data_IF_076063337517
#
_entry.id   IF_076063337517
#
_cell.length_a   1.000
_cell.length_b   1.000
_cell.length_c   1.000
_cell.angle_alpha   90.00
_cell.angle_beta   90.00
_cell.angle_gamma   90.00
#
_symmetry.space_group_name_H-M   'P 1'
#
loop_
_entity.id
_entity.type
_entity.pdbx_description
1 polymer ?
#
# COMPACT_ATOMS: atom_id res chain seq x y z
N UNK A 1 22.33 17.72 17.22
CA UNK A 1 22.84 18.36 16.34
C UNK A 1 21.83 18.49 15.16
N UNK A 2 20.63 17.09 15.10
CA UNK A 2 19.94 16.55 13.88
C UNK A 2 18.62 17.18 14.18
N UNK A 3 18.12 17.15 15.19
CA UNK A 3 16.76 17.76 15.63
C UNK A 3 16.49 18.70 15.82
N UNK A 4 17.24 20.18 15.17
CA UNK A 4 16.83 21.71 14.70
C UNK A 4 16.28 21.65 13.64
N UNK A 5 16.66 20.71 12.43
CA UNK A 5 16.68 21.12 11.07
C UNK A 5 15.18 20.82 10.84
N UNK A 6 14.35 20.01 11.31
CA UNK A 6 13.06 18.97 10.85
C UNK A 6 12.21 20.28 11.67
N UNK A 7 12.31 21.03 12.32
CA UNK A 7 11.79 22.28 12.52
C UNK A 7 11.74 23.52 12.16
N UNK A 8 13.07 23.39 11.27
CA UNK A 8 12.70 24.41 10.08
C UNK A 8 11.84 24.02 8.83
N UNK A 9 12.23 22.58 8.67
CA UNK A 9 11.03 22.73 7.33
C UNK A 9 9.66 22.60 7.72
N UNK A 10 9.23 22.60 9.16
CA UNK A 10 8.06 22.47 9.66
C UNK A 10 7.56 24.02 9.24
N UNK A 11 8.38 25.11 9.84
CA UNK A 11 8.19 26.50 10.37
C UNK A 11 7.74 27.48 8.54
N UNK A 12 8.81 26.76 7.34
CA UNK A 12 8.10 27.22 6.21
C UNK A 12 6.79 26.66 5.42
N UNK A 13 6.52 25.76 6.36
CA UNK A 13 5.02 24.96 5.94
C UNK A 13 3.80 25.69 6.81
N UNK A 14 4.34 26.00 7.77
CA UNK A 14 2.92 26.87 8.55
C UNK A 14 2.76 28.41 7.94
N UNK A 15 3.70 29.27 7.14
CA UNK A 15 3.11 30.29 6.72
C UNK A 15 2.61 31.07 5.54
N UNK A 16 2.12 29.73 4.36
CA UNK A 16 1.97 29.68 2.91
C UNK A 16 0.25 29.43 2.73
N UNK A 17 -0.64 29.22 4.09
CA UNK A 17 -1.87 28.69 3.56
C UNK A 17 -2.96 29.89 3.06
N UNK A 18 -2.54 30.83 2.40
CA UNK A 18 -2.99 32.19 1.26
C UNK A 18 -2.99 32.53 -0.01
N UNK A 19 -1.36 31.60 -0.54
CA UNK A 19 -1.26 32.15 -2.52
C UNK A 19 -0.67 30.90 -2.96
N UNK A 20 -1.95 29.99 -3.10
CA UNK A 20 -1.81 28.87 -3.28
C UNK A 20 -1.11 27.85 -4.32
N UNK A 21 -0.83 28.69 -5.46
CA UNK A 21 0.20 27.94 -6.55
C UNK A 21 1.35 28.46 -6.58
N UNK A 22 2.01 29.80 -6.62
CA UNK A 22 3.30 30.30 -6.56
C UNK A 22 4.14 30.12 -5.62
N UNK A 23 3.51 30.49 -4.44
CA UNK A 23 4.27 29.32 -3.16
C UNK A 23 4.44 28.43 -2.80
N UNK A 24 3.85 27.79 -3.27
CA UNK A 24 4.35 26.00 -2.99
C UNK A 24 5.50 25.72 -3.54
N UNK A 25 4.97 26.13 -5.18
CA UNK A 25 6.05 25.82 -6.27
C UNK A 25 7.74 26.14 -5.47
N UNK A 26 7.90 27.36 -4.94
CA UNK A 26 9.08 28.00 -4.62
C UNK A 26 9.35 27.57 -3.25
N UNK A 27 8.54 27.23 -2.57
CA UNK A 27 8.66 26.76 -1.19
C UNK A 27 9.07 25.01 -1.65
N UNK A 28 8.41 24.45 -2.18
CA UNK A 28 9.04 23.04 -2.32
C UNK A 28 10.77 23.01 -3.59
N UNK A 29 10.76 23.77 -4.33
CA UNK A 29 11.76 24.38 -4.84
C UNK A 29 13.07 24.70 -3.94
N UNK A 30 12.67 25.63 -2.74
CA UNK A 30 13.68 26.25 -1.74
C UNK A 30 13.80 24.69 -0.70
N UNK A 31 13.37 24.08 -0.41
CA UNK A 31 12.64 22.75 0.67
C UNK A 31 13.99 21.96 -0.11
N UNK A 32 13.82 21.61 -1.44
CA UNK A 32 14.80 21.17 -2.12
C UNK A 32 15.80 21.19 -2.43
N UNK A 33 16.42 22.86 -2.35
CA UNK A 33 17.32 23.35 -2.30
C UNK A 33 18.41 23.22 -1.17
N UNK A 34 17.57 23.47 -0.18
CA UNK A 34 18.41 23.57 1.13
C UNK A 34 18.18 22.30 2.06
N UNK A 35 17.07 21.68 2.24
CA UNK A 35 17.56 20.48 2.38
C UNK A 35 18.22 19.13 1.84
N UNK A 36 18.31 18.97 0.53
CA UNK A 36 19.07 18.81 -0.44
C UNK A 36 20.71 18.74 -0.20
N UNK A 37 20.94 20.27 -0.03
CA UNK A 37 22.13 20.73 0.20
C UNK A 37 22.56 20.30 1.75
N UNK A 38 22.39 20.38 2.65
CA UNK A 38 22.50 20.26 3.83
C UNK A 38 22.94 19.08 4.25
N UNK A 39 22.29 18.24 3.36
CA UNK A 39 22.17 16.29 3.43
C UNK A 39 23.33 15.74 2.34
N UNK A 40 23.63 17.13 1.61
CA UNK A 40 24.90 16.67 0.48
C UNK A 40 25.77 16.88 1.41
N UNK A 41 26.62 15.39 1.33
CA UNK A 41 27.92 15.71 3.05
C UNK A 41 29.21 15.41 1.86
N UNK A 42 28.99 14.99 0.86
CA UNK A 42 30.13 14.21 -0.01
C UNK A 42 30.31 14.89 -1.89
N UNK A 43 31.35 14.69 -2.06
CA UNK A 43 31.39 15.67 -3.63
C UNK A 43 31.29 14.90 -4.77
N UNK A 44 29.90 13.94 -4.79
CA UNK A 44 29.32 13.07 -5.75
C UNK A 44 28.57 13.34 -6.51
N UNK A 45 27.39 14.48 -5.59
CA UNK A 45 25.87 14.68 -6.24
C UNK A 45 24.95 13.89 -6.11
N UNK A 46 25.01 12.94 -5.04
CA UNK A 46 24.40 11.74 -4.52
C UNK A 46 23.87 11.53 -3.23
N UNK A 47 22.95 11.45 -2.25
CA UNK A 47 23.10 10.71 -1.23
C UNK A 47 23.35 9.42 -1.30
N UNK A 48 24.02 9.26 -0.27
CA UNK A 48 24.51 7.46 -0.40
C UNK A 48 23.49 6.72 0.48
N UNK A 49 23.33 5.32 0.46
CA UNK A 49 22.86 4.75 1.43
C UNK A 49 23.14 5.03 3.29
N UNK A 50 24.64 4.61 3.11
CA UNK A 50 24.84 4.96 4.54
C UNK A 50 24.72 6.09 5.19
N UNK A 51 24.20 7.17 4.73
CA UNK A 51 23.81 8.39 4.97
C UNK A 51 22.92 8.35 5.55
N UNK A 52 21.83 7.50 5.61
CA UNK A 52 20.50 7.54 5.81
C UNK A 52 19.87 6.06 6.53
N UNK A 53 18.72 6.40 7.67
CA UNK A 53 18.36 4.89 7.60
C UNK A 53 17.82 4.37 6.88
N UNK A 54 17.93 3.20 6.96
CA UNK A 54 17.58 2.27 5.79
C UNK A 54 16.24 2.14 5.10
N UNK A 55 15.14 2.41 5.63
CA UNK A 55 14.16 2.75 5.42
C UNK A 55 13.27 4.12 5.09
N UNK A 56 14.50 5.39 5.34
CA UNK A 56 13.82 6.53 4.73
C UNK A 56 14.81 6.79 3.19
N UNK A 57 15.64 6.02 2.90
CA UNK A 57 16.54 5.91 1.97
C UNK A 57 15.39 5.72 0.95
N UNK A 58 15.09 4.03 0.93
CA UNK A 58 14.09 3.31 0.11
C UNK A 58 12.94 4.20 -0.40
N UNK A 59 12.40 4.70 0.57
CA UNK A 59 11.37 5.93 0.59
C UNK A 59 12.18 6.74 -0.77
N UNK A 60 13.00 7.25 -1.00
CA UNK A 60 13.29 8.04 -1.73
C UNK A 60 14.35 8.02 -2.94
N UNK A 61 14.99 6.45 -3.09
CA UNK A 61 15.44 6.28 -4.26
C UNK A 61 14.50 5.34 -4.67
N UNK A 62 13.71 5.98 -5.82
CA UNK A 62 12.64 5.31 -6.21
C UNK A 62 13.21 4.74 -7.86
N UNK A 63 14.18 5.12 -8.31
CA UNK A 63 14.87 3.72 -9.74
C UNK A 63 15.36 2.63 -9.02
N UNK A 64 16.02 2.61 -7.98
CA UNK A 64 16.49 1.30 -7.27
C UNK A 64 18.01 1.12 -7.28
N UNK A 65 18.24 2.67 -7.81
CA UNK A 65 20.16 2.36 -8.14
C UNK A 65 21.12 2.39 -7.17
N UNK A 66 20.42 2.59 -5.48
CA UNK A 66 20.97 2.90 -4.47
C UNK A 66 21.84 3.89 -4.59
N UNK A 67 20.99 4.84 -5.38
CA UNK A 67 21.30 6.56 -4.94
C UNK A 67 20.15 7.69 -5.09
N UNK A 68 20.44 8.74 -4.31
CA UNK A 68 19.19 9.55 -4.45
C UNK A 68 19.94 10.88 -4.62
N UNK A 69 19.65 11.47 -6.13
CA UNK A 69 19.57 12.34 -6.70
C UNK A 69 18.50 13.29 -6.28
N UNK A 70 19.20 14.74 -6.85
CA UNK A 70 17.72 15.70 -6.67
C UNK A 70 16.27 15.98 -7.35
N UNK A 71 16.60 14.72 -8.22
CA UNK A 71 15.04 15.01 -8.77
C UNK A 71 14.50 13.82 -8.26
N UNK A 72 14.80 12.83 -7.59
CA UNK A 72 14.16 12.03 -6.35
C UNK A 72 14.18 12.20 -5.27
N UNK A 73 14.94 12.90 -4.66
CA UNK A 73 14.72 14.10 -3.70
C UNK A 73 13.14 15.21 -3.80
N UNK A 74 13.07 16.00 -4.95
CA UNK A 74 12.35 16.69 -5.15
C UNK A 74 10.89 16.08 -5.48
N UNK A 75 11.05 14.78 -6.09
CA UNK A 75 9.77 14.25 -6.23
C UNK A 75 9.09 13.67 -4.79
N UNK A 76 10.18 12.84 -4.33
CA UNK A 76 9.51 12.89 -2.51
C UNK A 76 8.98 13.83 -1.64
N UNK A 77 9.39 15.28 -1.84
CA UNK A 77 9.04 16.63 -1.19
C UNK A 77 7.91 16.82 -2.03
N UNK A 78 7.60 16.55 -3.30
CA UNK A 78 6.01 16.87 -3.73
C UNK A 78 5.24 15.64 -3.63
N UNK A 79 5.45 14.68 -3.73
CA UNK A 79 4.16 13.48 -2.90
C UNK A 79 4.24 13.68 -1.72
N UNK A 80 4.97 13.80 -1.33
CA UNK A 80 4.44 14.00 0.10
C UNK A 80 3.79 15.60 0.85
N UNK A 81 3.89 16.51 -0.04
CA UNK A 81 3.70 17.56 -0.03
C UNK A 81 2.01 18.12 -0.24
N UNK A 82 1.84 16.82 -1.37
CA UNK A 82 0.12 16.33 -1.70
C UNK A 82 -0.94 16.88 -0.68
N UNK A 83 -1.96 17.70 -0.96
CA UNK A 83 -3.09 17.44 -0.45
C UNK A 83 -3.78 16.38 -0.71
N UNK A 84 -4.39 15.28 0.10
CA UNK A 84 -4.86 14.20 -0.10
C UNK A 84 -6.31 14.23 -1.18
N UNK A 85 -6.42 13.46 -2.20
CA UNK A 85 -7.25 13.70 -3.33
C UNK A 85 -8.04 12.25 -3.62
N UNK A 86 -8.98 12.35 -3.83
CA UNK A 86 -10.06 11.00 -3.73
C UNK A 86 -9.55 10.53 -5.04
N UNK A 87 -9.11 10.91 -6.27
CA UNK A 87 -8.39 10.98 -7.48
C UNK A 87 -7.14 11.36 -8.03
N UNK A 88 -6.24 10.30 -8.22
CA UNK A 88 -4.92 11.12 -8.96
C UNK A 88 -4.52 10.40 -10.23
N UNK A 89 -3.57 11.01 -10.68
CA UNK A 89 -2.45 10.88 -11.72
C UNK A 89 -1.45 10.01 -11.45
N UNK A 90 -1.35 9.02 -12.45
CA UNK A 90 -0.23 9.08 -12.40
C UNK A 90 1.25 9.47 -12.48
N UNK A 91 2.34 9.42 -12.40
CA UNK A 91 3.30 10.26 -12.53
C UNK A 91 3.63 10.15 -13.81
N UNK A 92 3.88 10.86 -14.94
CA UNK A 92 4.33 10.64 -15.93
C UNK A 92 5.63 10.66 -16.53
N UNK A 93 6.43 10.65 -15.80
CA UNK A 93 8.23 10.10 -15.81
C UNK A 93 8.08 8.69 -15.80
N UNK A 94 7.35 7.77 -15.43
CA UNK A 94 7.24 6.10 -15.61
C UNK A 94 6.80 5.75 -16.70
N UNK A 95 6.66 5.00 -17.58
CA UNK A 95 6.25 3.74 -18.38
C UNK A 95 5.51 3.39 -17.93
N UNK A 96 3.82 3.24 -18.35
CA UNK A 96 2.66 2.41 -17.97
C UNK A 96 2.48 0.92 -18.63
N UNK A 97 2.53 0.17 -18.81
CA UNK A 97 1.71 -0.81 -19.64
C UNK A 97 0.76 -0.61 -20.09
N UNK A 98 0.24 -0.23 -21.49
CA UNK A 98 -1.16 -0.14 -22.17
C UNK A 98 -2.46 -0.74 -21.57
N UNK A 99 -2.15 -1.98 -20.56
CA UNK A 99 -3.34 -2.42 -20.32
C UNK A 99 -3.40 -2.08 -19.00
N UNK A 100 -2.92 -0.97 -18.04
CA UNK A 100 -3.59 -0.15 -17.06
C UNK A 100 -4.39 1.13 -17.50
N UNK A 101 -5.49 1.22 -16.81
CA UNK A 101 -6.15 2.27 -17.45
C UNK A 101 -6.96 2.91 -15.80
N UNK A 102 -6.90 4.16 -15.91
CA UNK A 102 -7.49 4.93 -14.64
C UNK A 102 -9.29 4.52 -14.70
N UNK A 103 -9.60 4.76 -14.16
CA UNK A 103 -11.14 4.38 -13.40
C UNK A 103 -11.88 5.73 -12.86
N UNK A 104 -13.03 5.33 -12.48
CA UNK A 104 -13.90 6.10 -11.33
C UNK A 104 -14.69 5.73 -11.48
N UNK A 105 -15.45 6.07 -10.56
CA UNK A 105 -16.95 5.93 -10.07
C UNK A 105 -17.57 7.05 -8.81
N UNK A 106 -18.86 7.11 -8.97
CA UNK A 106 -19.29 8.57 -8.01
C UNK A 106 -19.67 7.37 -6.30
N UNK A 107 -19.16 7.55 -5.45
CA UNK A 107 -19.77 7.40 -4.22
C UNK A 107 -20.31 7.48 -3.43
N UNK A 108 -21.18 7.30 -3.18
CA UNK A 108 -22.55 7.79 -2.43
C UNK A 108 -22.42 7.98 -0.54
N UNK A 109 -21.33 7.15 -0.08
CA UNK A 109 -20.64 7.58 0.89
C UNK A 109 -20.30 8.78 1.39
N UNK A 110 -19.57 9.18 0.50
CA UNK A 110 -18.33 10.32 0.05
C UNK A 110 -18.67 11.43 -0.50
N UNK A 111 -20.25 11.52 -1.36
CA UNK A 111 -20.72 12.30 -2.25
C UNK A 111 -19.44 12.62 -3.21
N UNK A 112 -18.60 11.73 -3.65
CA UNK A 112 -17.38 12.44 -4.10
C UNK A 112 -17.20 11.19 -5.56
N UNK A 113 -16.65 11.39 -6.53
CA UNK A 113 -15.66 10.87 -7.36
C UNK A 113 -14.54 9.98 -6.65
N UNK A 114 -14.68 8.34 -6.97
CA UNK A 114 -13.30 7.99 -6.13
C UNK A 114 -12.26 7.28 -7.64
N UNK A 115 -11.23 7.89 -7.75
CA UNK A 115 -10.61 6.96 -8.63
C UNK A 115 -9.92 5.57 -8.47
N UNK A 116 -9.42 4.90 -9.38
CA UNK A 116 -8.85 3.30 -8.90
C UNK A 116 -8.04 3.52 -10.60
N UNK A 117 -7.11 2.50 -10.26
CA UNK A 117 -6.00 2.43 -11.29
C UNK A 117 -6.58 0.94 -11.68
N UNK A 118 -6.64 0.06 -12.94
CA UNK A 118 -6.84 -1.14 -13.16
C UNK A 118 -6.68 -2.19 -14.66
N UNK A 119 -5.61 -2.66 -14.06
CA UNK A 119 -4.88 -3.64 -15.01
C UNK A 119 -5.83 -4.59 -15.69
N UNK A 120 -6.05 -4.51 -16.69
CA UNK A 120 -6.92 -5.62 -17.73
C UNK A 120 -5.84 -6.34 -18.59
N UNK A 121 -5.39 -7.55 -18.39
CA UNK A 121 -4.83 -8.13 -19.27
C UNK A 121 -5.16 -9.12 -20.54
N UNK A 122 -4.74 -8.50 -21.78
CA UNK A 122 -4.80 -8.74 -22.92
C UNK A 122 -5.90 -10.26 -23.71
N UNK A 123 -5.68 -11.07 -22.72
CA UNK A 123 -6.65 -12.21 -22.64
C UNK A 123 -8.44 -11.89 -22.29
N UNK A 124 -8.32 -10.50 -21.47
CA UNK A 124 -9.66 -10.54 -21.31
C UNK A 124 -10.73 -9.62 -22.61
N UNK A 125 -9.34 -9.34 -23.71
CA UNK A 125 -10.28 -8.46 -24.78
C UNK A 125 -10.14 -10.17 -25.82
N UNK A 126 -9.69 -10.79 -25.71
CA UNK A 126 -9.19 -12.40 -26.59
C UNK A 126 -10.64 -13.13 -26.20
N UNK A 127 -10.69 -13.48 -24.90
CA UNK A 127 -11.69 -14.67 -23.71
C UNK A 127 -12.49 -13.77 -23.94
N UNK A 128 -13.79 -13.73 -24.80
CA UNK A 128 -14.95 -13.04 -24.52
C UNK A 128 -15.79 -13.30 -23.66
N UNK A 129 -16.11 -15.31 -23.29
CA UNK A 129 -16.58 -15.45 -22.60
C UNK A 129 -16.30 -15.91 -21.25
N UNK A 130 -14.76 -15.39 -21.00
CA UNK A 130 -14.20 -15.85 -19.58
C UNK A 130 -14.60 -15.05 -18.82
N UNK A 131 -14.58 -15.25 -17.48
CA UNK A 131 -14.35 -14.08 -15.74
C UNK A 131 -12.83 -14.67 -15.41
N UNK A 132 -12.48 -13.51 -15.08
CA UNK A 132 -11.42 -13.52 -14.25
C UNK A 132 -10.91 -13.23 -13.28
N UNK A 133 -10.52 -13.67 -12.34
CA UNK A 133 -9.85 -13.66 -10.97
C UNK A 133 -9.34 -12.35 -10.80
N UNK A 134 -9.65 -11.17 -9.64
CA UNK A 134 -9.00 -10.42 -9.22
C UNK A 134 -8.62 -9.57 -8.16
N UNK A 135 -7.52 -8.89 -8.00
CA UNK A 135 -6.50 -9.08 -7.22
C UNK A 135 -6.92 -7.30 -6.60
N UNK A 136 -7.16 -6.94 -5.38
CA UNK A 136 -7.32 -5.78 -4.77
C UNK A 136 -6.20 -5.39 -3.98
N UNK A 137 -5.29 -4.12 -4.63
CA UNK A 137 -3.39 -4.17 -4.36
C UNK A 137 -3.70 -2.69 -3.13
N UNK A 138 -3.75 -2.79 -2.11
CA UNK A 138 -4.07 -1.79 -1.27
C UNK A 138 -2.29 -0.88 -1.14
N UNK A 139 -2.08 0.33 -1.31
CA UNK A 139 -1.18 1.07 -1.43
C UNK A 139 -0.49 1.30 0.10
N UNK A 140 0.92 1.67 0.28
CA UNK A 140 1.32 2.20 1.60
C UNK A 140 1.39 3.64 1.84
N UNK A 141 1.89 3.92 2.94
CA UNK A 141 1.76 5.36 3.45
C UNK A 141 0.59 5.94 3.84
N UNK A 142 1.04 7.21 4.10
CA UNK A 142 -0.58 8.09 4.60
C UNK A 142 -0.09 9.25 4.43
N UNK A 143 -1.02 10.00 3.65
CA UNK A 143 -1.88 10.09 2.84
C UNK A 143 -1.50 8.94 1.39
N UNK A 144 -1.98 7.75 1.35
CA UNK A 144 -1.55 7.49 -0.15
C UNK A 144 -2.96 7.26 -1.13
N UNK A 145 -2.44 6.50 -2.46
CA UNK A 145 -3.47 6.86 -3.08
C UNK A 145 -3.52 5.61 -3.75
N UNK A 146 -4.50 5.73 -5.10
CA UNK A 146 -4.33 4.36 -6.23
C UNK A 146 -3.31 4.51 -7.01
N UNK A 147 -2.75 5.95 -7.24
CA UNK A 147 -1.79 6.09 -8.12
C UNK A 147 -0.11 5.69 -7.94
N UNK A 148 -0.24 5.74 -6.55
CA UNK A 148 1.38 5.22 -5.85
C UNK A 148 1.90 4.26 -6.30
N UNK A 149 1.20 2.88 -5.71
CA UNK A 149 1.36 0.97 -6.44
C UNK A 149 1.51 1.11 -7.80
N UNK A 150 0.79 1.38 -8.68
CA UNK A 150 0.25 1.42 -9.54
C UNK A 150 1.34 0.89 -10.98
N UNK A 151 2.68 1.39 -10.43
CA UNK A 151 3.60 0.90 -11.18
C UNK A 151 4.08 -0.36 -10.58
N UNK A 152 3.56 -1.55 -9.79
CA UNK A 152 3.56 -2.84 -9.86
C UNK A 152 2.72 -3.07 -11.37
N UNK A 153 2.19 -2.64 -11.91
CA UNK A 153 1.36 -3.13 -12.90
C UNK A 153 2.69 -3.69 -13.90
N UNK A 154 3.71 -3.03 -14.06
CA UNK A 154 4.65 -3.33 -15.06
C UNK A 154 5.44 -4.87 -14.85
N UNK A 155 5.73 -5.46 -13.26
CA UNK A 155 5.97 -6.39 -12.86
C UNK A 155 4.88 -7.41 -13.61
N UNK A 156 3.76 -6.98 -12.67
CA UNK A 156 2.39 -8.08 -13.41
C UNK A 156 2.41 -8.17 -14.76
N UNK A 157 2.52 -7.41 -15.76
CA UNK A 157 2.03 -7.25 -17.20
C UNK A 157 3.29 -8.45 -17.47
N UNK A 158 4.80 -7.82 -17.65
CA UNK A 158 5.98 -9.03 -17.85
C UNK A 158 5.76 -10.19 -17.19
N UNK A 159 4.91 -10.72 -15.40
CA UNK A 159 4.86 -12.47 -15.46
C UNK A 159 3.82 -12.62 -16.15
N UNK A 160 2.51 -11.85 -16.66
CA UNK A 160 1.22 -12.76 -17.65
C UNK A 160 2.21 -12.41 -19.15
N UNK A 161 3.28 -12.23 -19.56
CA UNK A 161 3.62 -12.41 -20.92
C UNK A 161 3.99 -14.07 -20.98
N UNK A 162 4.28 -14.71 -19.57
CA UNK A 162 4.40 -16.46 -19.53
C UNK A 162 2.80 -16.88 -19.66
N UNK A 163 3.04 -17.27 -20.52
CA UNK A 163 1.89 -18.02 -21.40
C UNK A 163 0.79 -19.37 -20.28
N UNK A 164 2.06 -19.67 -18.96
CA UNK A 164 1.87 -20.78 -17.98
C UNK A 164 1.02 -20.26 -17.09
N UNK A 165 1.17 -18.82 -17.25
CA UNK A 165 -0.17 -18.37 -16.26
C UNK A 165 -1.30 -17.82 -16.52
N UNK A 166 -2.37 -18.04 -15.65
CA UNK A 166 -3.52 -17.71 -16.41
C UNK A 166 -3.91 -16.48 -15.98
N UNK A 167 -3.78 -15.22 -16.19
CA UNK A 167 -4.02 -13.60 -15.71
C UNK A 167 -5.02 -13.57 -14.82
N UNK A 168 -4.79 -12.48 -14.25
CA UNK A 168 -5.71 -11.90 -13.35
C UNK A 168 -6.12 -10.58 -13.53
N UNK A 169 -7.04 -9.56 -13.59
CA UNK A 169 -7.33 -8.42 -13.44
C UNK A 169 -6.79 -7.62 -12.03
N UNK A 170 -5.93 -6.79 -11.91
CA UNK A 170 -5.52 -5.60 -10.55
C UNK A 170 -6.27 -4.57 -10.62
N UNK A 171 -6.42 -4.26 -9.09
CA UNK A 171 -7.10 -2.99 -8.80
C UNK A 171 -6.59 -2.43 -8.25
N UNK A 172 -5.66 -1.19 -8.15
CA UNK A 172 -5.27 -0.20 -7.49
C UNK A 172 -5.92 0.50 -7.25
N UNK A 173 -6.20 0.73 -5.61
CA UNK A 173 -7.42 1.38 -4.46
C UNK A 173 -6.66 2.95 -4.01
N UNK A 174 -7.63 3.73 -4.11
CA UNK A 174 -7.55 4.46 -3.17
C UNK A 174 -8.00 4.52 -1.90
N UNK A 175 -7.17 4.86 -0.84
CA UNK A 175 -7.74 4.00 0.73
C UNK A 175 -8.11 5.05 1.58
N UNK A 176 -8.24 6.23 1.15
CA UNK A 176 -8.80 7.16 1.47
C UNK A 176 -7.48 7.88 2.62
N UNK A 177 -8.12 9.16 3.12
CA UNK A 177 -6.59 9.74 3.97
C UNK A 177 -6.34 9.08 4.84
N UNK A 178 -6.58 8.28 5.78
CA UNK A 178 -6.39 7.54 6.60
C UNK A 178 -5.86 5.80 6.53
N UNK A 179 -5.69 6.03 5.15
CA UNK A 179 -4.64 4.97 4.23
C UNK A 179 -5.87 3.39 4.96
N UNK A 180 -7.06 3.12 4.11
CA UNK A 180 -8.10 1.85 4.25
C UNK A 180 -8.34 1.51 6.03
N UNK A 181 -8.56 2.55 6.67
CA UNK A 181 -9.44 2.68 7.82
C UNK A 181 -10.28 4.11 7.75
N UNK A 182 -11.98 3.59 7.96
CA UNK A 182 -12.78 4.61 8.67
C UNK A 182 -12.09 5.32 9.65
N UNK A 183 -12.86 6.71 9.11
CA UNK A 183 -12.39 7.60 10.16
C UNK A 183 -13.95 8.97 10.23
N UNK A 184 -14.55 9.14 10.92
CA UNK A 184 -15.53 10.13 11.22
C UNK A 184 -14.58 11.43 11.50
N UNK A 185 -13.87 11.78 11.98
CA UNK A 185 -12.84 12.72 12.37
C UNK A 185 -12.56 13.62 11.06
N UNK A 186 -11.72 12.54 10.16
CA UNK A 186 -11.53 13.01 9.21
C UNK A 186 -12.11 13.06 7.57
N UNK A 187 -13.69 12.33 7.74
CA UNK A 187 -14.87 12.00 6.58
C UNK A 187 -14.15 11.26 5.92
N UNK A 188 -13.89 10.25 6.35
CA UNK A 188 -12.89 9.52 5.18
C UNK A 188 -13.05 8.08 5.94
N UNK A 189 -13.52 7.27 4.52
CA UNK A 189 -14.17 5.66 4.50
C UNK A 189 -13.01 4.88 3.72
N UNK A 190 -12.05 4.87 3.74
CA UNK A 190 -11.67 4.06 2.77
C UNK A 190 -11.76 2.86 3.03
N UNK A 191 -12.05 2.09 4.27
CA UNK A 191 -12.49 0.44 4.07
C UNK A 191 -13.88 0.66 3.63
N UNK A 192 -14.75 1.10 4.06
CA UNK A 192 -16.52 0.79 3.53
C UNK A 192 -16.50 1.01 2.04
N UNK A 193 -15.88 2.24 1.54
CA UNK A 193 -15.74 2.37 -0.43
C UNK A 193 -14.78 1.41 -0.89
N UNK A 194 -13.85 0.66 -0.28
CA UNK A 194 -13.33 -0.71 -0.83
C UNK A 194 -14.25 -1.52 -0.71
N UNK A 195 -15.02 -2.01 0.19
CA UNK A 195 -15.63 -3.26 0.34
C UNK A 195 -17.55 -2.49 -0.05
N UNK A 196 -17.96 -1.87 0.42
CA UNK A 196 -19.22 -1.64 -0.13
C UNK A 196 -19.79 -0.88 -1.07
N UNK A 197 -18.61 -0.38 -2.23
CA UNK A 197 -18.84 0.42 -3.18
C UNK A 197 -17.66 -0.08 -4.15
N UNK A 198 -16.59 0.32 -3.97
CA UNK A 198 -15.70 -0.54 -5.08
C UNK A 198 -15.87 -2.32 -5.88
N UNK A 199 -15.56 -2.82 -4.61
CA UNK A 199 -15.65 -4.41 -4.94
C UNK A 199 -17.11 -4.77 -5.94
N UNK A 200 -18.33 -3.97 -5.58
CA UNK A 200 -19.41 -4.11 -6.42
C UNK A 200 -19.14 -3.51 -7.48
N UNK A 201 -18.82 -2.53 -7.59
CA UNK A 201 -18.80 -1.55 -9.16
C UNK A 201 -18.11 -2.14 -9.91
N UNK A 202 -16.72 -2.57 -9.78
CA UNK A 202 -15.75 -3.71 -10.17
C UNK A 202 -16.55 -4.97 -10.90
N UNK A 203 -17.24 -5.61 -9.81
CA UNK A 203 -17.80 -6.91 -10.20
C UNK A 203 -19.22 -6.45 -11.30
N UNK A 204 -19.79 -5.34 -11.06
CA UNK A 204 -20.54 -5.04 -11.89
C UNK A 204 -20.32 -4.55 -13.49
N UNK A 205 -19.02 -3.78 -13.81
CA UNK A 205 -18.15 -3.56 -14.92
C UNK A 205 -17.86 -4.18 -15.39
N UNK A 206 -16.79 -5.11 -15.19
CA UNK A 206 -16.11 -6.02 -15.81
C UNK A 206 -16.29 -7.36 -15.29
N UNK A 207 -15.79 -8.67 -16.14
CA UNK A 207 -16.32 -9.52 -16.06
C UNK A 207 -14.94 -10.65 -15.34
N UNK A 208 -15.36 -10.42 -13.82
CA UNK A 208 -14.67 -11.04 -12.93
C UNK A 208 -15.68 -12.30 -12.43
N UNK A 209 -15.02 -13.10 -11.68
CA UNK A 209 -15.01 -13.95 -10.91
C UNK A 209 -15.85 -13.50 -9.49
N UNK A 210 -17.10 -13.15 -9.28
CA UNK A 210 -17.15 -12.55 -8.04
C UNK A 210 -17.93 -13.08 -6.73
N UNK A 211 -17.10 -14.16 -6.50
CA UNK A 211 -16.72 -15.17 -5.22
C UNK A 211 -15.62 -14.73 -4.38
N UNK A 212 -15.54 -15.02 -2.94
CA UNK A 212 -14.06 -14.80 -2.73
C UNK A 212 -13.01 -15.82 -3.05
N UNK A 213 -13.44 -16.63 -4.17
CA UNK A 213 -12.71 -17.86 -4.91
C UNK A 213 -11.89 -17.28 -6.23
N UNK A 214 -12.45 -16.07 -6.47
CA UNK A 214 -11.81 -15.51 -7.56
C UNK A 214 -11.13 -14.32 -7.20
N UNK A 215 -11.86 -13.39 -5.54
CA UNK A 215 -11.03 -12.20 -5.09
C UNK A 215 -9.93 -12.81 -4.17
N UNK A 216 -8.78 -11.78 -4.87
CA UNK A 216 -7.68 -11.97 -3.97
C UNK A 216 -7.55 -10.51 -3.59
N UNK A 217 -6.66 -10.23 -2.49
CA UNK A 217 -6.39 -9.02 -1.54
C UNK A 217 -4.86 -9.12 -1.47
N UNK A 218 -4.22 -7.79 -2.02
CA UNK A 218 -3.00 -7.71 -2.07
C UNK A 218 -2.29 -5.98 -1.41
N UNK A 219 -1.43 -5.69 -0.13
CA UNK A 219 -0.91 -4.53 -0.06
C UNK A 219 0.02 -4.54 0.24
N UNK A 220 1.15 -3.32 0.71
CA UNK A 220 2.08 -3.04 1.20
C UNK A 220 2.04 -2.13 2.29
N UNK A 221 3.16 -2.44 3.20
CA UNK A 221 3.43 -1.62 4.27
C UNK A 221 1.55 -1.45 5.10
N UNK A 222 1.32 0.15 4.81
CA UNK A 222 0.04 0.67 5.81
C UNK A 222 -1.42 -0.57 4.68
N UNK A 223 -0.96 -0.50 3.53
CA UNK A 223 -1.52 -1.85 2.94
C UNK A 223 -1.61 -2.96 3.56
N UNK A 224 -0.43 -3.43 3.58
CA UNK A 224 -0.06 -4.72 4.02
C UNK A 224 -0.46 -4.61 5.47
N UNK A 225 -0.77 -4.29 6.30
CA UNK A 225 -1.73 -4.60 7.83
C UNK A 225 -3.26 -4.18 7.37
N UNK A 226 -3.74 -3.86 6.36
CA UNK A 226 -5.12 -3.38 6.15
C UNK A 226 -5.66 -4.32 5.77
N UNK A 227 -4.53 -5.06 4.72
CA UNK A 227 -5.25 -6.64 3.81
C UNK A 227 -5.89 -7.69 4.81
N UNK A 228 -4.39 -7.78 5.90
CA UNK A 228 -4.60 -8.67 7.08
C UNK A 228 -6.21 -8.06 8.56
N UNK A 229 -5.96 -7.23 8.51
CA UNK A 229 -7.28 -6.85 9.28
C UNK A 229 -8.39 -7.04 8.28
N UNK A 230 -8.91 -7.21 6.64
CA UNK A 230 -9.93 -7.49 6.56
C UNK A 230 -10.05 -8.63 5.88
N UNK A 231 -8.83 -9.47 5.74
CA UNK A 231 -8.63 -10.94 6.15
C UNK A 231 -10.23 -11.77 7.51
N UNK A 232 -9.75 -10.87 8.54
CA UNK A 232 -10.40 -11.48 9.43
C UNK A 232 -11.97 -10.54 9.22
N UNK A 233 -11.83 -9.49 9.09
CA UNK A 233 -13.09 -9.05 9.14
C UNK A 233 -14.75 -9.61 8.12
N UNK A 234 -13.96 -9.77 6.79
CA UNK A 234 -14.59 -10.18 5.79
C UNK A 234 -14.00 -11.87 4.68
N UNK A 235 -14.01 -12.50 5.89
CA UNK A 235 -13.55 -14.01 5.54
C UNK A 235 -13.91 -14.73 4.28
N UNK A 236 -15.67 -13.87 3.82
CA UNK A 236 -16.13 -14.68 3.22
C UNK A 236 -16.07 -13.72 1.55
N UNK A 237 -15.08 -12.29 1.42
CA UNK A 237 -15.08 -12.23 0.58
C UNK A 237 -13.80 -12.15 -0.60
N UNK A 238 -12.57 -12.69 0.22
CA UNK A 238 -11.37 -12.67 -0.34
C UNK A 238 -11.07 -14.00 -0.01
N UNK A 239 -10.42 -14.88 -1.07
CA UNK A 239 -9.84 -16.25 -0.99
C UNK A 239 -8.28 -16.23 -0.78
N UNK A 240 -7.36 -15.68 -1.27
CA UNK A 240 -6.35 -15.36 -0.85
C UNK A 240 -5.95 -13.90 -0.41
N UNK A 241 -5.24 -14.05 0.41
CA UNK A 241 -5.18 -12.41 1.00
C UNK A 241 -3.04 -12.80 1.00
N UNK A 242 -1.95 -11.26 0.60
CA UNK A 242 -0.70 -11.45 0.70
C UNK A 242 -0.28 -9.67 0.88
N UNK A 243 -0.48 -10.07 2.40
CA UNK A 243 0.18 -8.87 3.16
C UNK A 243 1.85 -8.77 3.37
N UNK A 244 2.11 -7.83 2.50
CA UNK A 244 3.74 -7.20 2.51
C UNK A 244 3.84 -5.96 3.17
N UNK A 245 5.16 -6.25 3.79
CA UNK A 245 6.08 -5.20 4.83
C UNK A 245 5.10 -4.45 6.08
N UNK A 246 3.94 -4.77 6.52
CA UNK A 246 2.90 -4.46 7.54
C UNK A 246 3.81 -4.38 8.86
N UNK A 247 2.95 -3.10 9.16
CA UNK A 247 3.72 -2.55 10.35
C UNK A 247 3.39 -2.96 11.54
N UNK A 248 3.50 -4.33 12.14
CA UNK A 248 2.50 -5.02 13.02
C UNK A 248 2.73 -4.27 14.39
N UNK A 249 3.91 -4.05 14.71
CA UNK A 249 4.00 -2.93 16.06
C UNK A 249 3.51 -2.27 16.17
N UNK A 250 3.13 -1.33 15.13
CA UNK A 250 2.10 -0.11 15.08
C UNK A 250 0.33 -1.13 15.66
N UNK A 251 0.01 -2.25 15.14
CA UNK A 251 -1.23 -2.66 15.18
C UNK A 251 -1.33 -3.32 17.13
N UNK A 252 -0.53 -3.49 17.20
CA UNK A 252 0.26 -4.07 18.60
C UNK A 252 0.04 -2.85 19.20
N UNK A 253 0.36 -1.56 19.31
CA UNK A 253 0.03 -0.37 19.69
C UNK A 253 -1.66 0.08 19.72
N UNK A 254 -2.01 -0.18 18.66
CA UNK A 254 -3.38 0.22 18.49
C UNK A 254 -4.33 -1.14 19.42
N UNK A 255 -4.13 -2.11 19.34
CA UNK A 255 -4.53 -2.73 20.18
C UNK A 255 -4.33 -2.82 21.80
N UNK A 256 -3.05 -2.35 22.61
CA UNK A 256 -3.29 -1.61 23.70
C UNK A 256 -3.23 -0.41 24.12
N UNK A 257 -3.75 0.52 23.04
CA UNK A 257 -4.60 1.89 23.20
C UNK A 257 -5.70 1.78 23.17
N UNK A 258 -6.29 0.81 22.90
CA UNK A 258 -7.99 0.86 22.80
C UNK A 258 -8.44 1.14 21.79
N UNK A 259 -7.18 0.98 20.55
CA UNK A 259 -8.14 1.41 19.27
C UNK A 259 -7.58 3.04 18.94
N UNK A 260 -6.66 3.40 19.45
CA UNK A 260 -5.49 4.82 18.87
C UNK A 260 -4.46 4.37 18.72
N UNK A 261 -4.54 5.58 17.34
CA UNK A 261 -2.56 4.83 16.75
C UNK A 261 -2.46 6.25 16.99
N UNK A 262 -0.94 5.96 17.54
CA UNK A 262 0.04 7.10 17.94
C UNK A 262 0.85 6.72 17.20
N UNK A 263 1.46 6.79 15.99
CA UNK A 263 2.50 6.66 15.53
C UNK A 263 3.67 7.34 15.94
N UNK A 264 4.29 7.23 16.39
CA UNK A 264 5.88 7.79 16.85
C UNK A 264 7.09 8.65 15.46
N UNK A 265 6.61 8.31 14.65
CA UNK A 265 6.90 8.91 13.27
C UNK A 265 6.48 9.36 13.02
N UNK A 266 5.10 10.17 13.31
CA UNK A 266 4.12 11.11 13.04
C UNK A 266 4.87 12.24 13.71
N UNK A 267 5.67 13.09 13.02
CA UNK A 267 6.36 14.49 13.73
C UNK A 267 4.99 15.43 13.77
N UNK A 268 3.87 15.64 13.47
CA UNK A 268 2.29 16.02 14.00
C UNK A 268 2.41 15.69 15.01
N UNK A 269 2.36 14.54 15.66
CA UNK A 269 1.77 13.49 16.67
C UNK A 269 0.16 13.51 16.61
N UNK A 270 -0.24 13.18 15.43
CA UNK A 270 -1.97 13.14 14.77
C UNK A 270 -2.07 12.01 15.85
N UNK A 271 -3.14 11.78 16.55
CA UNK A 271 -3.54 10.31 17.48
C UNK A 271 -4.99 10.29 16.65
N UNK A 272 -4.98 9.33 15.82
CA UNK A 272 -6.32 8.74 15.16
C UNK A 272 -6.64 7.23 15.58
N UNK A 273 -8.46 7.88 16.04
CA UNK A 273 -9.15 6.70 16.60
C UNK A 273 -9.70 5.63 15.25
N UNK A 274 -9.39 4.47 15.34
CA UNK A 274 -9.34 3.61 13.97
C UNK A 274 -10.03 2.34 14.57
N UNK A 275 -10.68 2.30 16.07
CA UNK A 275 -11.77 1.58 16.57
C UNK A 275 -10.96 0.39 17.23
N UNK A 276 -11.78 0.29 19.04
CA UNK A 276 -11.31 -0.51 19.94
C UNK A 276 -11.15 -2.12 18.94
N UNK A 277 -10.56 -2.84 18.89
CA UNK A 277 -10.68 -4.42 18.18
C UNK A 277 -10.67 -4.16 16.31
N UNK A 278 -9.92 -3.52 16.39
CA UNK A 278 -10.32 -3.18 14.47
C UNK A 278 -8.71 -2.58 14.78
N UNK A 279 -7.75 -3.64 15.00
CA UNK A 279 -6.37 -4.51 14.78
C UNK A 279 -6.36 -5.64 14.29
N UNK A 280 -4.93 -5.83 13.97
CA UNK A 280 -4.89 -6.76 13.36
C UNK A 280 -4.56 -8.48 14.16
N UNK A 281 -4.09 -7.47 15.35
CA UNK A 281 -3.98 -8.86 16.50
C UNK A 281 -5.43 -9.48 17.08
N UNK A 282 -5.94 -8.25 17.81
CA UNK A 282 -7.68 -8.45 18.32
C UNK A 282 -8.24 -9.23 17.30
N UNK A 283 -8.30 -8.99 15.80
CA UNK A 283 -8.99 -9.60 14.81
C UNK A 283 -8.65 -11.16 14.55
N UNK A 284 -7.37 -11.14 14.54
CA UNK A 284 -7.14 -12.20 14.60
C UNK A 284 -7.27 -13.72 15.80
N UNK A 285 -7.08 -13.04 16.90
CA UNK A 285 -7.81 -14.15 17.97
C UNK A 285 -9.48 -13.99 18.09
N UNK A 286 -9.62 -13.00 17.50
CA UNK A 286 -11.67 -12.98 17.26
C UNK A 286 -12.23 -14.09 16.30
N UNK A 287 -10.49 -14.29 15.31
CA UNK A 287 -11.50 -15.11 14.35
C UNK A 287 -11.17 -16.51 14.76
N UNK A 288 -10.53 -16.64 15.26
CA UNK A 288 -10.02 -18.41 15.93
C UNK A 288 -11.26 -18.80 16.93
N UNK A 289 -12.15 -18.03 17.24
CA UNK A 289 -13.34 -18.47 17.94
C UNK A 289 -14.78 -18.57 17.48
N UNK A 290 -14.63 -17.91 15.80
CA UNK A 290 -15.73 -17.62 14.81
C UNK A 290 -15.74 -19.06 13.71
N UNK A 291 -14.86 -19.78 13.63
CA UNK A 291 -14.62 -20.49 12.47
C UNK A 291 -15.32 -20.79 11.06
N UNK A 292 -15.25 -20.60 10.81
CA UNK A 292 -16.22 -21.49 9.25
C UNK A 292 -15.33 -21.58 7.86
N UNK A 293 -14.10 -20.56 7.62
CA UNK A 293 -13.74 -20.39 6.68
C UNK A 293 -11.93 -19.25 7.02
N UNK A 294 -10.90 -19.57 6.27
CA UNK A 294 -9.87 -18.71 6.33
C UNK A 294 -9.43 -18.31 5.16
N UNK A 295 -9.41 -17.52 4.29
CA UNK A 295 -8.50 -17.33 3.42
C UNK A 295 -6.73 -17.45 3.42
N UNK A 296 -6.72 -17.82 2.50
CA UNK A 296 -4.95 -18.29 2.44
C UNK A 296 -4.64 -17.06 2.39
N UNK A 297 -3.21 -17.31 3.48
CA UNK A 297 -2.91 -16.09 3.74
C UNK A 297 -1.40 -16.07 3.34
N UNK A 298 -0.33 -15.24 2.82
CA UNK A 298 1.12 -15.17 2.79
C UNK A 298 1.52 -13.75 3.53
N UNK A 299 1.91 -13.79 4.49
CA UNK A 299 3.00 -12.54 4.68
C UNK A 299 4.37 -12.73 4.30
N UNK A 300 4.64 -11.52 3.65
CA UNK A 300 5.83 -11.43 2.89
C UNK A 300 6.60 -9.60 3.06
N UNK A 301 8.05 -10.08 3.50
CA UNK A 301 8.92 -9.10 3.46
C UNK A 301 10.54 -9.29 2.97
N UNK A 302 11.23 -7.94 2.68
CA UNK A 302 12.47 -7.80 2.91
C UNK A 302 13.30 -8.31 4.47
N UNK A 303 14.56 -8.94 4.50
CA UNK A 303 15.03 -9.65 5.88
C UNK A 303 15.39 -8.04 6.29
N UNK A 304 15.40 -6.87 5.68
CA UNK A 304 16.57 -5.82 5.67
C UNK A 304 15.14 -3.99 5.59
N UNK A 305 13.66 -5.25 5.93
CA UNK A 305 12.85 -4.37 5.87
C UNK A 305 12.85 -3.63 7.64
N UNK A 306 12.24 -2.03 7.52
CA UNK A 306 12.25 -1.91 8.96
C UNK A 306 11.12 -2.07 9.78
N UNK A 307 10.02 -2.69 8.75
CA UNK A 307 9.20 -3.74 9.81
C UNK A 307 9.19 -5.18 9.91
N UNK A 308 10.32 -6.13 9.57
CA UNK A 308 10.40 -7.34 9.54
C UNK A 308 10.69 -7.83 11.15
N UNK A 309 11.14 -7.30 11.94
CA UNK A 309 10.77 -7.52 13.63
C UNK A 309 9.86 -7.98 13.85
N UNK A 310 8.65 -6.93 13.65
CA UNK A 310 7.26 -7.36 13.87
C UNK A 310 6.52 -7.87 12.78
N UNK A 311 7.23 -7.96 11.80
CA UNK A 311 6.30 -9.15 11.09
C UNK A 311 6.36 -10.27 11.49
N UNK A 312 8.16 -10.56 12.31
CA UNK A 312 8.12 -12.10 12.21
C UNK A 312 7.63 -12.38 13.60
N UNK A 313 6.92 -11.26 14.75
CA UNK A 313 6.78 -11.37 15.95
C UNK A 313 4.84 -12.01 15.65
N UNK A 314 4.82 -11.33 14.51
CA UNK A 314 2.93 -11.27 13.99
C UNK A 314 2.89 -13.06 13.56
N UNK A 315 4.39 -13.07 12.59
CA UNK A 315 3.97 -14.89 11.87
C UNK A 315 3.87 -15.46 13.08
N UNK A 316 5.00 -15.45 14.06
CA UNK A 316 4.42 -16.72 15.79
C UNK A 316 3.07 -16.37 16.35
N UNK A 317 2.74 -15.13 16.35
CA UNK A 317 1.58 -15.28 16.59
C UNK A 317 0.56 -16.01 15.93
N UNK A 318 0.49 -15.59 15.12
CA UNK A 318 -0.20 -16.81 14.04
C UNK A 318 -0.43 -17.83 14.18
N UNK A 319 0.70 -18.63 14.23
CA UNK A 319 0.84 -19.78 14.45
C UNK A 319 0.32 -20.56 15.84
N UNK A 320 0.61 -19.37 16.48
CA UNK A 320 0.04 -19.95 18.10
C UNK A 320 -1.32 -19.87 17.81
N UNK A 321 -1.96 -19.02 16.95
CA UNK A 321 -3.60 -19.55 17.03
C UNK A 321 -3.96 -20.39 16.01
N UNK A 322 -2.80 -21.19 15.70
CA UNK A 322 -2.84 -21.74 14.75
C UNK A 322 -3.89 -21.99 13.24
N UNK A 323 -3.00 -20.62 12.99
CA UNK A 323 -3.83 -19.52 11.57
C UNK A 323 -2.84 -20.37 10.64
N UNK A 324 -2.97 -21.10 9.64
CA UNK A 324 -1.77 -21.95 9.04
C UNK A 324 -1.47 -20.14 7.79
N UNK A 325 -0.86 -20.02 7.38
CA UNK A 325 0.37 -19.44 6.29
C UNK A 325 1.45 -19.17 5.89
N UNK A 326 1.73 -18.20 4.25
CA UNK A 326 3.49 -18.70 4.10
C UNK A 326 3.73 -17.58 4.76
N UNK A 327 4.72 -17.84 4.94
CA UNK A 327 6.09 -16.57 5.07
C UNK A 327 7.18 -16.36 4.12
N UNK A 328 6.88 -15.55 3.47
CA UNK A 328 7.92 -15.68 2.62
C UNK A 328 9.23 -14.21 2.87
N UNK A 329 10.17 -14.38 2.90
CA UNK A 329 11.33 -13.29 3.30
C UNK A 329 12.58 -13.68 2.01
N UNK A 330 12.30 -12.55 1.53
CA UNK A 330 13.50 -12.35 0.75
C UNK A 330 15.20 -11.66 1.41
N UNK A 331 16.11 -12.21 1.40
CA UNK A 331 17.51 -11.58 1.86
C UNK A 331 17.85 -10.39 0.67
N UNK A 332 18.27 -9.23 1.46
CA UNK A 332 18.48 -8.33 0.92
C UNK A 332 17.64 -7.58 -0.03
N UNK A 333 16.69 -7.22 0.26
CA UNK A 333 15.39 -6.64 0.26
C UNK A 333 15.34 -5.88 1.45
N UNK A 334 14.96 -4.34 1.41
CA UNK A 334 14.13 -3.43 2.60
C UNK A 334 13.05 -2.93 2.32
N UNK A 335 12.46 -2.38 3.02
CA UNK A 335 11.08 -2.16 2.88
C UNK A 335 10.88 -0.85 1.57
N UNK A 336 10.68 -2.51 0.15
CA UNK A 336 10.38 -2.16 -0.67
C UNK A 336 9.50 -3.04 -1.99
N UNK A 337 8.51 -2.50 -2.03
CA UNK A 337 7.51 -3.00 -2.79
C UNK A 337 8.04 -3.54 -4.07
N UNK A 338 8.75 -2.89 -4.83
CA UNK A 338 8.98 -2.69 -6.27
C UNK A 338 10.20 -3.64 -6.13
N UNK A 339 10.99 -4.07 -5.13
CA UNK A 339 12.66 -4.12 -5.09
C UNK A 339 11.74 -5.83 -5.07
N UNK A 340 11.01 -6.14 -3.92
CA UNK A 340 10.37 -7.48 -3.93
C UNK A 340 9.73 -7.91 -5.45
N UNK A 341 8.94 -7.25 -5.61
CA UNK A 341 8.47 -7.61 -7.19
C UNK A 341 9.24 -8.29 -8.00
N UNK A 342 10.00 -7.17 -8.26
CA UNK A 342 11.54 -7.08 -9.01
C UNK A 342 12.44 -8.75 -8.91
N UNK A 343 12.43 -9.06 -7.93
CA UNK A 343 13.08 -10.17 -7.29
C UNK A 343 12.16 -11.23 -7.79
N UNK A 344 11.29 -11.44 -7.01
CA UNK A 344 10.16 -12.62 -6.80
C UNK A 344 8.69 -12.22 -7.06
N UNK A 345 8.32 -10.90 -7.77
CA UNK A 345 6.77 -10.57 -8.07
C UNK A 345 6.09 -11.70 -8.69
N UNK A 346 6.93 -12.86 -9.46
CA UNK A 346 6.13 -14.35 -9.98
C UNK A 346 5.36 -15.31 -8.79
N UNK A 347 5.82 -15.05 -7.72
CA UNK A 347 5.39 -16.07 -6.20
C UNK A 347 4.10 -15.53 -5.64
N UNK A 348 4.34 -14.05 -5.77
CA UNK A 348 3.39 -13.21 -5.43
C UNK A 348 1.94 -13.28 -6.17
N UNK A 349 2.88 -13.39 -7.19
CA UNK A 349 0.61 -13.46 -8.55
C UNK A 349 0.56 -14.88 -8.34
N UNK A 350 1.50 -15.80 -8.46
CA UNK A 350 1.24 -17.09 -8.31
C UNK A 350 0.13 -17.43 -7.05
N UNK A 351 0.62 -16.81 -5.96
CA UNK A 351 -0.51 -16.99 -4.56
C UNK A 351 -1.36 -16.81 -5.06
N UNK A 352 -1.78 -15.77 -5.88
CA UNK A 352 -3.44 -15.36 -6.20
C UNK A 352 -3.77 -16.06 -6.91
N UNK A 353 -3.01 -16.65 -7.68
CA UNK A 353 -3.85 -18.01 -8.73
C UNK A 353 -4.16 -19.07 -8.03
N UNK A 354 -3.63 -19.47 -7.17
CA UNK A 354 -3.92 -20.94 -6.37
C UNK A 354 -5.26 -20.71 -5.95
N UNK A 355 -6.29 -22.24 -6.32
CA UNK A 355 -7.78 -22.47 -5.90
C UNK A 355 -7.89 -22.80 -4.35
N UNK A 356 -8.79 -21.94 -3.78
CA UNK A 356 -8.92 -22.54 -2.61
C UNK A 356 -9.70 -23.91 -2.93
N UNK A 357 -9.15 -24.38 -1.96
CA UNK A 357 -9.87 -25.64 -2.07
C UNK A 357 -10.97 -25.76 -1.73
N UNK A 358 -11.83 -26.25 -2.43
CA UNK A 358 -13.61 -26.34 -2.32
C UNK A 358 -13.95 -27.46 -0.92
N UNK A 359 -14.07 -26.23 0.60
CA UNK A 359 -14.50 -26.93 1.46
C UNK A 359 -15.93 -27.97 0.65
N UNK A 360 -15.44 -29.24 1.02
CA UNK A 360 -16.76 -30.38 0.79
C UNK A 360 -17.84 -30.47 1.94
#
# INVERSE_FOLDING_TARGET
>A
MQFKWVLLFIFIFTVTFHYKNILTFVGIEAGVFFGFKELYINSSGFLEKEDWSEGMFSLLDFNGDNLVNKDEFREFIREYSKEFSWENQLNDRYVFPEQLKKGAFESTLMDTTIGYYIYIPDAYHEQLDKRFRTVYYLHGGRPGNEAREAFISNYIHNIFQDATIDPAIYIFVNGGELSHYNSDELNSYGEDILINELIPHIDRKYRTINDRQGRGLEGFSQGGRAVTRFMFKYPNLFGTVSAGGGSYVIEKQIKDSEGYEDDPRDDKKNIYFVGAGNDAWSLAEQHTYSQNFTPKLMLWSGKNDMNYEGIQEYHYFLLELGIEHKFHILKDVDHNSFKFYEKDGKSLVEFHLLRSESGN
#
